data_IF_839594994311
#
_entry.id   IF_839594994311
#
_cell.length_a   1.000
_cell.length_b   1.000
_cell.length_c   1.000
_cell.angle_alpha   90.00
_cell.angle_beta   90.00
_cell.angle_gamma   90.00
#
_symmetry.space_group_name_H-M   'P 1'
#
loop_
_entity.id
_entity.type
_entity.pdbx_description
1 polymer ?
#
# COMPACT_ATOMS: atom_id res chain seq x y z
N UNK A 1 0.11 -24.76 -14.85
CA UNK A 1 0.46 -24.66 -13.69
C UNK A 1 1.43 -23.68 -13.91
N UNK A 2 1.07 -22.68 -13.01
CA UNK A 2 2.35 -21.07 -13.59
C UNK A 2 3.37 -21.74 -12.98
N UNK A 3 4.39 -21.20 -13.36
CA UNK A 3 5.88 -21.60 -12.94
C UNK A 3 5.72 -20.18 -11.77
N UNK A 4 5.39 -20.22 -10.57
CA UNK A 4 5.58 -18.84 -9.95
C UNK A 4 6.91 -18.46 -9.59
N UNK A 5 7.49 -17.09 -9.65
CA UNK A 5 8.43 -16.31 -9.02
C UNK A 5 8.34 -16.29 -7.82
N UNK A 6 7.47 -16.22 -7.02
CA UNK A 6 7.48 -15.34 -5.48
C UNK A 6 8.19 -16.62 -4.68
N UNK A 7 8.89 -15.55 -3.60
CA UNK A 7 9.60 -16.87 -2.86
C UNK A 7 10.80 -17.01 -3.53
N UNK A 8 11.38 -16.50 -4.68
CA UNK A 8 12.66 -17.25 -5.43
C UNK A 8 13.62 -16.18 -4.51
N UNK A 9 14.64 -16.73 -4.75
CA UNK A 9 16.32 -16.32 -4.43
C UNK A 9 17.04 -16.66 -4.87
N UNK A 10 18.10 -15.96 -6.08
CA UNK A 10 18.85 -16.76 -6.82
C UNK A 10 20.32 -15.34 -6.66
N UNK A 11 21.43 -16.08 -6.97
CA UNK A 11 22.62 -15.24 -7.18
C UNK A 11 23.12 -15.74 -7.64
N UNK A 12 24.14 -14.24 -8.46
CA UNK A 12 24.87 -14.29 -9.87
C UNK A 12 26.03 -13.86 -9.63
N UNK A 13 27.23 -14.08 -9.96
CA UNK A 13 28.00 -12.96 -10.55
C UNK A 13 27.98 -12.10 -11.47
N UNK A 14 27.93 -10.83 -11.06
CA UNK A 14 28.07 -9.61 -11.98
C UNK A 14 29.67 -9.14 -12.31
N UNK A 15 30.02 -9.24 -13.50
CA UNK A 15 31.31 -8.87 -14.26
C UNK A 15 31.09 -7.37 -14.57
N UNK A 16 31.84 -6.00 -14.11
CA UNK A 16 31.56 -5.06 -14.39
C UNK A 16 32.54 -4.37 -15.83
N UNK A 17 33.07 -4.97 -16.20
CA UNK A 17 34.44 -5.04 -17.21
C UNK A 17 33.36 -5.43 -18.88
N UNK A 18 32.23 -6.88 -18.68
CA UNK A 18 31.60 -7.47 -19.41
C UNK A 18 29.97 -6.58 -19.40
N UNK A 19 29.35 -6.53 -18.20
CA UNK A 19 28.06 -5.76 -18.28
C UNK A 19 27.82 -7.55 -18.23
N UNK A 20 28.06 -8.73 -18.02
CA UNK A 20 27.64 -9.82 -17.83
C UNK A 20 26.83 -10.51 -16.28
N UNK A 21 26.48 -11.03 -16.41
CA UNK A 21 26.09 -11.83 -15.36
C UNK A 21 26.73 -14.01 -15.63
N UNK A 22 26.99 -14.41 -14.60
CA UNK A 22 27.15 -16.06 -15.05
C UNK A 22 26.32 -16.96 -13.59
N UNK A 23 26.23 -17.53 -13.38
CA UNK A 23 26.16 -18.52 -12.38
C UNK A 23 26.93 -18.80 -11.04
N UNK A 24 26.81 -18.78 -10.50
CA UNK A 24 27.72 -19.13 -9.12
C UNK A 24 28.15 -20.19 -9.29
N UNK A 25 27.48 -21.08 -9.81
CA UNK A 25 27.74 -22.75 -9.90
C UNK A 25 28.32 -22.65 -11.06
N UNK A 26 28.50 -22.31 -12.24
CA UNK A 26 28.68 -22.67 -13.75
C UNK A 26 27.37 -23.08 -14.12
N UNK A 27 26.25 -23.67 -13.85
CA UNK A 27 25.69 -24.51 -14.67
C UNK A 27 24.75 -23.08 -15.23
N UNK A 28 24.15 -23.55 -16.79
CA UNK A 28 23.11 -23.28 -17.80
C UNK A 28 22.16 -22.63 -16.89
N UNK A 29 22.04 -21.65 -16.70
CA UNK A 29 20.47 -20.61 -16.52
C UNK A 29 19.88 -19.95 -17.48
N UNK A 30 18.87 -19.98 -17.86
CA UNK A 30 18.02 -19.61 -18.77
C UNK A 30 17.85 -18.00 -18.84
N UNK A 31 17.96 -17.60 -17.24
CA UNK A 31 17.90 -16.17 -17.22
C UNK A 31 18.88 -15.48 -16.98
N UNK A 32 20.04 -16.16 -16.88
CA UNK A 32 21.60 -15.60 -17.58
C UNK A 32 21.49 -15.26 -18.66
N UNK A 33 21.08 -16.48 -19.75
CA UNK A 33 21.40 -16.14 -20.48
C UNK A 33 20.66 -15.02 -21.44
N UNK A 34 18.94 -15.30 -20.89
CA UNK A 34 18.33 -13.82 -21.06
C UNK A 34 18.83 -12.34 -20.38
N UNK A 35 19.36 -12.38 -19.29
CA UNK A 35 19.97 -10.89 -18.91
C UNK A 35 21.12 -10.47 -19.99
N UNK A 36 22.26 -11.19 -20.03
CA UNK A 36 23.39 -11.49 -20.99
C UNK A 36 22.73 -10.89 -22.51
N UNK A 37 21.65 -11.39 -22.76
CA UNK A 37 20.96 -11.04 -24.30
C UNK A 37 21.73 -11.94 -25.31
N UNK A 38 22.07 -13.26 -24.86
CA UNK A 38 22.38 -14.34 -25.49
C UNK A 38 21.04 -15.35 -25.74
N UNK A 39 19.75 -15.08 -25.42
CA UNK A 39 18.44 -15.17 -25.81
C UNK A 39 16.96 -14.21 -25.78
N UNK A 40 16.28 -14.34 -26.26
CA UNK A 40 15.19 -13.61 -26.44
C UNK A 40 14.55 -14.12 -25.33
N UNK A 41 13.63 -13.23 -24.13
CA UNK A 41 12.97 -13.63 -23.36
C UNK A 41 11.85 -15.17 -24.01
N UNK A 42 11.45 -14.47 -25.10
CA UNK A 42 10.13 -15.33 -25.47
C UNK A 42 10.39 -16.91 -26.61
N UNK A 43 11.70 -16.80 -26.25
CA UNK A 43 12.36 -18.11 -26.79
C UNK A 43 12.12 -19.35 -25.88
N UNK A 44 12.35 -19.01 -24.50
CA UNK A 44 12.88 -20.06 -23.60
C UNK A 44 11.07 -19.92 -22.84
N UNK A 45 10.28 -21.31 -22.17
CA UNK A 45 8.96 -20.80 -22.07
C UNK A 45 9.22 -21.04 -20.25
N UNK A 46 10.51 -21.61 -20.11
CA UNK A 46 10.82 -21.65 -18.16
C UNK A 46 10.40 -19.65 -17.86
N UNK A 47 11.22 -19.11 -18.44
CA UNK A 47 11.00 -17.50 -18.49
C UNK A 47 9.83 -16.61 -18.24
N UNK A 48 9.33 -16.55 -17.29
CA UNK A 48 8.21 -15.55 -16.82
C UNK A 48 8.10 -14.15 -16.53
N UNK A 49 7.18 -13.42 -16.45
CA UNK A 49 6.84 -12.10 -16.01
C UNK A 49 8.33 -11.31 -14.69
N UNK A 50 8.44 -12.60 -14.35
CA UNK A 50 9.31 -12.12 -12.33
C UNK A 50 10.44 -12.05 -12.84
N UNK A 51 10.96 -13.27 -14.29
CA UNK A 51 12.19 -13.18 -14.88
C UNK A 51 12.94 -11.73 -15.08
N UNK A 52 11.66 -11.52 -16.41
CA UNK A 52 11.37 -9.96 -16.96
C UNK A 52 11.50 -8.76 -15.73
N UNK A 53 11.05 -8.76 -14.59
CA UNK A 53 11.48 -7.98 -13.47
C UNK A 53 12.85 -8.02 -13.40
N UNK A 54 13.21 -8.73 -12.46
CA UNK A 54 14.15 -9.03 -11.67
C UNK A 54 15.18 -8.42 -12.88
N UNK A 55 15.36 -9.01 -14.31
CA UNK A 55 16.12 -8.14 -15.28
C UNK A 55 16.16 -6.82 -15.01
N UNK A 56 15.11 -6.35 -14.99
CA UNK A 56 14.86 -4.68 -14.81
C UNK A 56 15.66 -4.38 -13.24
N UNK A 57 14.99 -5.04 -12.25
CA UNK A 57 15.68 -4.49 -10.96
C UNK A 57 17.27 -4.58 -10.66
N UNK A 58 17.99 -5.52 -11.81
CA UNK A 58 19.45 -6.03 -11.55
C UNK A 58 19.70 -4.56 -12.58
N UNK A 59 18.71 -4.55 -13.60
CA UNK A 59 19.62 -3.04 -14.75
C UNK A 59 19.82 -2.16 -13.97
N UNK A 60 18.39 -1.75 -13.34
CA UNK A 60 18.27 -0.30 -12.56
C UNK A 60 19.07 -0.40 -11.36
N UNK A 61 19.26 -1.52 -10.82
CA UNK A 61 20.87 -1.26 -9.66
C UNK A 61 22.20 -0.93 -10.47
N UNK A 62 22.11 -1.70 -11.51
CA UNK A 62 23.83 -1.06 -12.06
C UNK A 62 23.93 0.14 -12.72
N UNK A 63 22.55 0.96 -13.62
CA UNK A 63 22.81 2.01 -14.77
C UNK A 63 22.02 3.14 -13.84
N UNK A 64 21.32 2.78 -12.68
CA UNK A 64 20.51 4.18 -12.18
C UNK A 64 21.52 4.10 -10.44
N UNK A 65 20.98 3.10 -9.79
CA UNK A 65 21.70 3.26 -8.27
C UNK A 65 23.26 3.02 -8.18
N UNK A 66 23.98 2.12 -8.83
CA UNK A 66 25.36 3.12 -8.87
C UNK A 66 25.75 3.48 -9.06
N UNK A 67 25.12 5.24 -9.72
CA UNK A 67 25.30 6.49 -10.04
C UNK A 67 25.17 7.05 -8.49
N UNK A 68 24.03 6.96 -8.30
CA UNK A 68 23.59 7.59 -6.48
C UNK A 68 24.67 7.24 -5.56
N UNK A 69 24.97 5.61 -5.50
CA UNK A 69 26.04 5.32 -4.67
C UNK A 69 26.87 4.64 -4.99
N UNK A 70 28.14 5.69 -5.45
CA UNK A 70 29.40 5.12 -5.35
C UNK A 70 29.71 4.39 -4.83
N UNK A 71 29.54 3.68 -4.10
CA UNK A 71 30.31 2.40 -3.31
C UNK A 71 30.28 1.20 -4.24
N UNK A 72 29.13 1.49 -4.57
CA UNK A 72 28.47 -0.12 -5.55
C UNK A 72 29.54 -0.31 -6.77
N UNK A 73 30.00 -1.50 -6.56
CA UNK A 73 31.08 -1.83 -7.38
C UNK A 73 32.12 -0.85 -8.09
N UNK A 74 32.64 -0.32 -6.74
CA UNK A 74 33.75 0.76 -7.08
C UNK A 74 34.90 0.32 -6.06
N UNK A 75 35.15 -1.30 -6.09
CA UNK A 75 36.47 -1.57 -5.48
C UNK A 75 37.39 -2.01 -6.93
N UNK A 76 38.92 -1.13 -6.94
CA UNK A 76 39.47 -0.83 -8.04
C UNK A 76 40.21 -2.38 -8.14
N UNK A 77 40.38 -2.87 -7.43
CA UNK A 77 40.77 -4.52 -7.74
C UNK A 77 39.93 -6.15 -7.99
N UNK A 78 38.35 -5.22 -7.61
CA UNK A 78 37.51 -5.83 -7.79
C UNK A 78 36.61 -6.13 -9.50
N UNK A 79 36.71 -7.10 -9.86
CA UNK A 79 35.70 -7.08 -11.37
C UNK A 79 34.23 -7.98 -11.53
N UNK A 80 34.58 -9.08 -10.20
CA UNK A 80 33.23 -9.70 -10.21
C UNK A 80 32.67 -9.44 -9.10
N UNK A 81 31.35 -9.11 -8.93
CA UNK A 81 30.52 -8.67 -7.27
C UNK A 81 29.32 -10.09 -7.26
N UNK A 82 28.88 -9.96 -6.29
CA UNK A 82 27.54 -11.01 -5.98
C UNK A 82 26.49 -10.01 -6.00
N UNK A 83 25.61 -10.56 -7.21
CA UNK A 83 24.26 -9.62 -7.08
C UNK A 83 23.19 -10.88 -6.36
N UNK A 84 22.80 -10.89 -5.52
CA UNK A 84 21.70 -11.25 -5.12
C UNK A 84 19.78 -10.92 -5.21
N UNK A 85 19.46 -11.69 -5.60
CA UNK A 85 18.05 -11.13 -6.03
C UNK A 85 16.96 -12.01 -5.38
N UNK A 86 15.50 -11.11 -4.39
CA UNK A 86 14.71 -12.17 -3.90
C UNK A 86 13.47 -11.36 -4.50
N UNK A 87 12.29 -12.69 -4.96
CA UNK A 87 11.10 -11.90 -5.31
C UNK A 87 10.07 -12.22 -3.58
N UNK A 88 9.84 -11.26 -3.15
CA UNK A 88 9.06 -11.52 -1.52
C UNK A 88 7.31 -11.62 -2.46
N UNK A 89 7.27 -11.10 -3.07
CA UNK A 89 5.96 -11.03 -3.28
C UNK A 89 5.78 -10.32 -4.76
N UNK A 90 3.96 -10.61 -5.28
CA UNK A 90 4.11 -10.47 -6.04
C UNK A 90 4.69 -8.57 -7.11
N UNK A 91 4.73 -8.30 -6.08
CA UNK A 91 4.86 -6.24 -6.62
C UNK A 91 6.41 -5.76 -5.42
N UNK A 92 6.67 -6.98 -4.72
CA UNK A 92 8.04 -6.47 -3.45
C UNK A 92 8.96 -7.91 -4.31
N UNK A 93 10.22 -7.08 -4.10
CA UNK A 93 11.75 -7.45 -4.34
C UNK A 93 12.71 -6.96 -4.05
N UNK A 94 13.94 -7.80 -3.54
CA UNK A 94 15.23 -7.49 -3.21
C UNK A 94 15.86 -7.62 -4.19
N UNK A 95 17.18 -6.75 -4.42
CA UNK A 95 18.45 -7.12 -5.16
C UNK A 95 19.75 -6.42 -3.78
N UNK A 96 20.73 -7.11 -3.75
CA UNK A 96 21.75 -7.00 -2.65
C UNK A 96 23.18 -7.36 -3.16
N UNK A 97 24.03 -6.53 -3.21
CA UNK A 97 25.71 -6.72 -3.99
C UNK A 97 26.41 -7.33 -2.65
N UNK A 98 27.04 -8.19 -2.78
CA UNK A 98 28.39 -9.05 -2.14
C UNK A 98 27.83 -8.75 -0.30
N UNK A 99 26.36 -9.32 -0.11
CA UNK A 99 25.98 -9.74 1.07
C UNK A 99 25.88 -8.33 1.94
N UNK A 100 26.12 -7.11 1.55
CA UNK A 100 26.39 -5.60 2.17
C UNK A 100 24.99 -5.30 2.16
N UNK A 101 24.55 -3.65 1.21
CA UNK A 101 23.48 -3.14 1.33
C UNK A 101 22.11 -3.56 0.28
N UNK A 102 21.39 -3.87 0.85
CA UNK A 102 19.63 -4.12 0.34
C UNK A 102 19.07 -2.97 -0.02
N UNK A 103 18.60 -3.05 -1.44
CA UNK A 103 17.64 -2.34 -2.49
C UNK A 103 16.33 -3.05 -2.41
N UNK A 104 15.31 -2.23 -1.85
CA UNK A 104 13.73 -3.06 -2.33
C UNK A 104 13.06 -2.50 -3.27
N UNK A 105 12.70 -3.11 -4.32
CA UNK A 105 12.28 -2.91 -5.79
C UNK A 105 11.03 -3.07 -5.23
N UNK A 106 9.49 -1.77 -5.51
CA UNK A 106 8.55 -1.72 -5.67
C UNK A 106 8.01 -1.70 -7.13
N UNK A 107 7.03 -2.60 -7.76
CA UNK A 107 6.85 -3.06 -8.67
C UNK A 107 5.32 -2.24 -8.78
N UNK A 108 5.03 -1.36 -9.72
CA UNK A 108 4.09 0.15 -9.92
C UNK A 108 3.06 -0.82 -10.69
N UNK A 109 4.12 -1.84 -11.20
CA UNK A 109 3.08 -2.60 -13.09
C UNK A 109 1.23 -3.32 -12.40
N UNK A 110 1.17 -3.69 -11.35
CA UNK A 110 -0.36 -3.75 -10.82
C UNK A 110 -0.90 -2.76 -11.08
N UNK A 111 -0.99 -1.78 -11.07
CA UNK A 111 -1.52 -0.31 -11.57
C UNK A 111 -1.98 -0.69 -12.96
N UNK A 112 -1.59 -1.12 -13.69
CA UNK A 112 -2.04 -1.64 -15.22
C UNK A 112 -3.27 -2.77 -14.58
N UNK A 113 -3.09 -3.56 -13.81
CA UNK A 113 -4.71 -4.27 -13.54
C UNK A 113 -5.87 -3.65 -12.66
N UNK A 114 -5.81 -2.26 -12.95
CA UNK A 114 -6.76 -1.56 -12.14
C UNK A 114 -7.71 -0.86 -13.56
N UNK A 115 -9.02 -0.60 -13.40
CA UNK A 115 -9.43 -0.07 -14.14
C UNK A 115 -9.81 1.31 -13.19
N UNK A 116 -9.50 2.51 -13.47
CA UNK A 116 -9.47 3.57 -13.41
C UNK A 116 -10.53 4.17 -12.63
N UNK A 117 -11.69 3.53 -13.34
CA UNK A 117 -12.76 3.74 -12.52
C UNK A 117 -12.99 3.21 -10.90
N UNK A 118 -12.73 2.33 -10.48
CA UNK A 118 -12.17 1.55 -9.87
C UNK A 118 -12.03 2.36 -8.40
N UNK A 119 -10.46 3.32 -9.09
CA UNK A 119 -9.54 4.23 -8.10
C UNK A 119 -11.12 5.45 -7.55
N UNK A 120 -11.90 5.46 -8.21
CA UNK A 120 -12.87 6.84 -7.41
C UNK A 120 -14.03 5.73 -7.67
N UNK A 121 -14.39 4.73 -7.49
CA UNK A 121 -15.73 4.05 -6.86
C UNK A 121 -16.32 4.85 -6.07
N UNK A 122 -17.52 4.80 -5.78
CA UNK A 122 -18.17 5.32 -4.77
C UNK A 122 -18.44 3.69 -4.05
N UNK A 123 -17.82 4.11 -2.36
CA UNK A 123 -18.01 3.06 -1.63
C UNK A 123 -19.45 2.26 -1.71
N UNK A 124 -19.46 1.11 -1.51
CA UNK A 124 -20.88 0.23 -1.34
C UNK A 124 -21.14 0.83 0.38
N UNK A 125 -22.27 -0.60 0.71
CA UNK A 125 -22.62 -0.57 1.96
C UNK A 125 -21.83 -0.65 3.34
N UNK A 126 -21.78 -0.18 4.52
CA UNK A 126 -20.74 -0.41 5.23
C UNK A 126 -21.02 -1.84 5.49
N UNK A 127 -19.80 -2.88 5.80
CA UNK A 127 -19.59 -4.20 6.07
C UNK A 127 -19.90 -4.45 7.36
N UNK A 128 -19.54 -3.28 8.16
CA UNK A 128 -19.03 -3.92 9.51
C UNK A 128 -20.92 -3.49 10.46
N UNK A 129 -21.36 -4.99 10.54
CA UNK A 129 -22.58 -5.09 11.34
C UNK A 129 -22.76 -5.65 12.75
N UNK A 130 -21.23 -5.63 13.27
CA UNK A 130 -21.17 -6.33 15.17
C UNK A 130 -20.23 -4.97 15.51
N UNK A 131 -20.96 -4.44 16.37
CA UNK A 131 -20.39 -3.59 17.71
C UNK A 131 -19.47 -4.33 18.15
N UNK A 132 -18.28 -3.98 18.42
CA UNK A 132 -17.11 -4.66 19.39
C UNK A 132 -16.81 -3.27 20.33
N UNK A 133 -16.53 -3.11 21.71
CA UNK A 133 -16.24 -2.41 22.41
C UNK A 133 -14.77 -2.70 21.99
N UNK A 134 -13.98 -1.48 22.69
CA UNK A 134 -12.57 -1.38 22.90
C UNK A 134 -11.91 -2.80 23.43
N UNK A 135 -10.88 -3.62 23.16
CA UNK A 135 -10.09 -4.25 23.78
C UNK A 135 -8.59 -3.65 23.44
N UNK A 136 -8.08 -3.58 24.81
CA UNK A 136 -6.75 -3.00 25.09
C UNK A 136 -5.76 -4.31 24.50
N UNK A 137 -5.91 -5.59 24.47
CA UNK A 137 -5.09 -6.05 24.40
C UNK A 137 -4.35 -6.00 22.88
N UNK A 138 -5.49 -5.88 21.85
CA UNK A 138 -5.01 -5.61 20.71
C UNK A 138 -5.02 -4.07 19.91
N UNK A 139 -5.45 -3.22 21.41
CA UNK A 139 -5.95 -2.01 20.51
C UNK A 139 -6.90 -1.63 19.64
N UNK A 140 -7.82 -2.51 19.57
CA UNK A 140 -8.62 -2.21 18.70
C UNK A 140 -10.21 -2.26 19.08
N UNK A 141 -11.12 -2.00 18.06
CA UNK A 141 -12.39 -1.57 18.10
C UNK A 141 -13.67 -1.63 16.91
N UNK A 142 -14.65 -1.55 17.03
CA UNK A 142 -15.45 -1.80 15.84
C UNK A 142 -16.49 -0.57 15.75
N UNK A 143 -16.55 -0.12 14.78
CA UNK A 143 -17.66 1.00 14.36
C UNK A 143 -18.93 0.25 13.53
N UNK A 144 -19.78 0.03 13.85
CA UNK A 144 -20.76 -0.97 13.26
C UNK A 144 -22.16 -0.04 13.01
N UNK A 145 -22.75 -1.04 11.50
CA UNK A 145 -23.90 -0.14 11.74
C UNK A 145 -25.17 0.04 12.91
N UNK A 146 -25.92 0.60 13.31
CA UNK A 146 -26.56 0.76 14.27
C UNK A 146 -26.16 1.60 15.30
N UNK A 147 -24.54 1.44 15.31
CA UNK A 147 -24.01 2.44 16.23
C UNK A 147 -24.27 3.56 16.45
N UNK A 148 -24.35 4.08 17.93
CA UNK A 148 -24.79 5.68 18.51
C UNK A 148 -23.77 6.89 18.99
N UNK A 149 -22.97 7.23 18.46
CA UNK A 149 -22.40 8.31 19.15
C UNK A 149 -22.46 9.57 19.30
N UNK A 150 -22.84 9.89 21.05
CA UNK A 150 -23.13 11.63 21.48
C UNK A 150 -22.18 12.04 21.60
N UNK A 151 -22.11 13.25 21.43
CA UNK A 151 -21.56 14.37 20.93
C UNK A 151 -21.77 15.16 22.41
N UNK A 152 -22.36 15.35 23.24
CA UNK A 152 -22.49 15.61 24.92
C UNK A 152 -23.07 16.96 24.48
N UNK A 153 -22.82 17.47 23.31
CA UNK A 153 -23.51 19.15 23.11
C UNK A 153 -24.79 18.91 22.19
N UNK A 154 -25.51 17.92 23.03
CA UNK A 154 -26.92 17.68 22.30
C UNK A 154 -27.44 17.03 20.52
N UNK A 155 -25.96 17.01 19.68
CA UNK A 155 -26.05 16.12 18.83
C UNK A 155 -25.75 14.60 18.91
N UNK A 156 -25.90 14.29 18.12
CA UNK A 156 -25.28 12.53 18.03
C UNK A 156 -24.83 12.12 16.97
N UNK A 157 -24.11 11.02 16.51
CA UNK A 157 -23.97 10.52 15.07
C UNK A 157 -24.45 9.48 15.14
N UNK A 158 -25.20 9.06 14.22
CA UNK A 158 -25.82 7.35 14.19
C UNK A 158 -25.38 6.82 12.99
N UNK A 159 -24.82 5.58 12.66
CA UNK A 159 -23.75 4.54 11.57
C UNK A 159 -25.46 4.28 11.19
N UNK A 160 -25.64 4.55 9.86
CA UNK A 160 -26.56 3.96 9.10
C UNK A 160 -25.90 3.09 7.85
N UNK A 161 -26.55 2.39 6.99
CA UNK A 161 -25.87 1.27 6.55
C UNK A 161 -25.19 1.61 5.60
N UNK A 162 -25.52 3.02 4.81
CA UNK A 162 -24.61 3.12 4.15
C UNK A 162 -23.67 5.00 4.14
N UNK A 163 -23.96 5.50 5.29
CA UNK A 163 -23.54 6.69 5.66
C UNK A 163 -23.70 6.95 7.38
N UNK A 164 -22.95 7.71 8.16
CA UNK A 164 -23.24 8.73 8.84
C UNK A 164 -24.12 9.23 8.88
N UNK A 165 -25.06 9.35 9.84
CA UNK A 165 -26.41 10.67 9.85
C UNK A 165 -25.89 11.30 10.96
N UNK A 166 -25.98 12.32 10.91
CA UNK A 166 -25.90 13.46 12.51
C UNK A 166 -27.24 13.96 12.39
N UNK A 167 -27.70 13.62 13.72
CA UNK A 167 -28.76 14.09 14.67
C UNK A 167 -28.80 14.68 15.40
N UNK A 168 -29.74 15.56 16.24
CA UNK A 168 -30.53 16.33 17.46
C UNK A 168 -30.33 17.86 16.75
N UNK A 169 -30.66 18.53 17.76
CA UNK A 169 -31.35 19.74 17.77
C UNK A 169 -30.30 20.47 19.00
N UNK A 170 -29.31 20.59 19.00
CA UNK A 170 -27.71 21.25 19.56
C UNK A 170 -28.28 22.64 20.18
N UNK A 171 -27.18 23.45 20.24
CA UNK A 171 -27.67 24.69 20.73
C UNK A 171 -28.03 26.10 19.60
N UNK A 172 -28.29 25.33 18.18
CA UNK A 172 -28.93 26.55 17.02
C UNK A 172 -27.90 27.40 16.93
N UNK A 173 -26.72 26.85 16.62
CA UNK A 173 -25.83 27.62 15.84
C UNK A 173 -25.02 26.90 14.53
N UNK A 174 -24.96 27.65 13.60
CA UNK A 174 -24.53 26.98 12.14
C UNK A 174 -23.26 26.73 12.53
N UNK A 175 -22.25 26.95 13.10
CA UNK A 175 -21.11 26.31 13.17
C UNK A 175 -20.94 24.85 13.74
N UNK A 176 -21.77 24.95 14.49
CA UNK A 176 -21.99 23.38 14.96
C UNK A 176 -22.26 22.68 14.41
N UNK A 177 -23.85 22.88 13.71
CA UNK A 177 -24.17 22.20 12.42
C UNK A 177 -22.60 21.60 11.53
N UNK A 178 -22.24 22.30 10.94
CA UNK A 178 -21.42 22.58 9.84
C UNK A 178 -20.09 22.13 10.21
N UNK A 179 -19.48 21.38 11.90
CA UNK A 179 -18.85 20.77 12.40
C UNK A 179 -19.22 19.14 12.53
N UNK A 180 -20.57 19.09 12.99
CA UNK A 180 -21.60 18.04 13.05
C UNK A 180 -21.59 17.23 11.46
N UNK A 181 -22.13 17.85 10.35
CA UNK A 181 -21.80 17.24 9.03
C UNK A 181 -20.64 16.97 8.63
N UNK A 182 -19.61 17.73 9.27
CA UNK A 182 -18.23 17.29 8.70
C UNK A 182 -17.65 16.24 9.56
N UNK A 183 -17.77 16.12 10.60
CA UNK A 183 -17.64 14.63 11.78
C UNK A 183 -18.71 13.10 11.03
N UNK A 184 -19.96 13.94 10.94
CA UNK A 184 -20.51 12.63 10.31
C UNK A 184 -20.04 11.98 9.23
N UNK A 185 -19.46 13.36 8.14
CA UNK A 185 -18.79 12.70 6.95
C UNK A 185 -17.57 12.28 6.97
N UNK A 186 -16.76 12.20 7.74
CA UNK A 186 -15.44 12.05 7.74
C UNK A 186 -15.43 10.76 8.72
N UNK A 187 -16.56 10.55 10.01
CA UNK A 187 -16.77 8.91 10.31
C UNK A 187 -17.19 8.10 8.83
N UNK A 188 -17.81 8.38 8.17
CA UNK A 188 -18.96 7.50 7.03
C UNK A 188 -17.04 7.13 6.04
N UNK A 189 -16.54 8.49 6.13
CA UNK A 189 -14.91 8.08 5.17
C UNK A 189 -13.96 7.40 5.82
N UNK A 190 -13.90 7.11 7.56
CA UNK A 190 -13.19 6.60 8.23
C UNK A 190 -13.92 5.17 8.47
N UNK A 191 -15.09 4.56 7.93
CA UNK A 191 -15.46 3.06 8.26
C UNK A 191 -15.23 2.33 7.16
N UNK A 192 -15.37 3.37 5.59
CA UNK A 192 -15.72 3.43 4.23
C UNK A 192 -13.68 2.33 4.29
N UNK A 193 -12.72 3.52 4.57
CA UNK A 193 -11.28 3.55 5.05
C UNK A 193 -10.76 2.07 5.84
N UNK A 194 -11.29 2.04 7.07
CA UNK A 194 -11.38 0.63 7.77
C UNK A 194 -11.96 -0.45 7.07
N UNK A 195 -13.01 -0.75 6.56
CA UNK A 195 -13.08 -1.36 5.58
C UNK A 195 -12.49 -2.02 4.40
N UNK A 196 -11.84 -1.28 4.13
CA UNK A 196 -10.99 -1.92 2.72
C UNK A 196 -11.42 -0.83 1.28
N UNK A 197 -12.53 -0.34 1.44
CA UNK A 197 -13.06 0.56 0.48
C UNK A 197 -12.92 1.64 -0.20
N UNK A 198 -12.17 2.23 0.10
CA UNK A 198 -11.62 3.64 0.33
C UNK A 198 -9.74 3.68 0.61
N UNK A 199 -9.13 4.36 0.09
CA UNK A 199 -7.96 4.82 0.53
C UNK A 199 -7.72 5.96 1.57
N UNK A 200 -6.89 5.75 2.15
CA UNK A 200 -6.44 7.03 3.37
C UNK A 200 -6.55 8.26 2.82
N UNK A 201 -6.07 8.19 1.18
CA UNK A 201 -6.85 9.15 0.53
C UNK A 201 -8.29 10.22 0.44
N UNK A 202 -8.79 9.19 0.56
CA UNK A 202 -9.94 9.50 1.16
C UNK A 202 -10.37 10.33 2.33
N UNK A 203 -9.95 10.03 3.21
CA UNK A 203 -9.78 11.00 4.64
C UNK A 203 -9.73 12.50 4.52
N UNK A 204 -8.38 12.67 3.83
CA UNK A 204 -8.48 14.26 3.36
C UNK A 204 -8.97 15.15 2.52
N UNK A 205 -9.45 14.09 1.91
CA UNK A 205 -10.86 15.12 0.80
C UNK A 205 -11.57 15.83 1.91
N UNK A 206 -11.88 15.30 3.18
CA UNK A 206 -12.62 15.59 4.05
C UNK A 206 -12.38 16.63 4.86
N UNK A 207 -10.94 16.97 5.27
CA UNK A 207 -10.21 17.42 5.84
C UNK A 207 -10.35 18.97 4.72
N UNK A 208 -10.18 18.51 3.60
CA UNK A 208 -9.96 19.93 2.44
C UNK A 208 -11.32 20.59 2.38
N UNK A 209 -12.54 19.79 2.24
CA UNK A 209 -13.80 20.43 2.28
C UNK A 209 -14.33 21.21 3.52
N UNK A 210 -13.95 20.79 4.89
CA UNK A 210 -13.95 21.05 5.76
C UNK A 210 -13.50 22.17 6.41
N UNK A 211 -12.22 22.50 5.75
CA UNK A 211 -11.35 23.81 5.74
C UNK A 211 -12.63 24.84 5.15
N UNK A 212 -12.76 26.52 5.90
CA UNK A 212 -12.98 27.03 5.05
C UNK A 212 -12.23 27.79 4.33
N UNK A 213 -13.07 28.51 3.43
CA UNK A 213 -11.93 29.07 2.28
C UNK A 213 -11.33 30.48 2.65
N UNK A 214 -11.11 30.68 3.97
CA UNK A 214 -10.39 32.04 4.28
C UNK A 214 -8.57 31.52 4.88
N UNK A 215 -8.69 29.67 5.08
CA UNK A 215 -7.40 29.28 5.69
C UNK A 215 -7.18 29.46 7.16
N UNK A 216 -8.12 30.00 7.73
CA UNK A 216 -8.69 30.65 9.45
C UNK A 216 -8.78 29.21 10.38
N UNK A 217 -9.25 27.97 9.66
CA UNK A 217 -9.49 26.91 10.21
C UNK A 217 -8.47 26.30 11.59
N UNK A 218 -9.09 26.96 12.60
CA UNK A 218 -8.52 26.49 13.99
C UNK A 218 -8.26 24.69 14.31
N UNK A 219 -9.30 24.10 13.30
CA UNK A 219 -9.51 23.01 13.71
C UNK A 219 -9.02 21.98 12.96
N UNK A 220 -8.18 22.12 11.72
CA UNK A 220 -7.73 21.30 10.74
C UNK A 220 -7.90 20.58 10.09
N UNK A 221 -9.21 20.44 9.62
CA UNK A 221 -9.87 19.24 8.75
C UNK A 221 -11.11 18.19 9.80
N UNK A 222 -11.41 17.07 9.08
CA UNK A 222 -11.93 16.16 9.89
C UNK A 222 -11.35 15.44 10.97
N UNK A 223 -10.28 14.93 10.35
CA UNK A 223 -8.98 13.79 10.84
C UNK A 223 -8.87 14.17 12.51
N UNK A 224 -8.56 15.40 13.23
CA UNK A 224 -8.64 15.64 14.37
C UNK A 224 -9.87 15.09 15.40
N UNK A 225 -10.72 15.64 14.66
CA UNK A 225 -11.85 15.15 15.43
C UNK A 225 -12.10 13.85 15.36
N UNK A 226 -11.94 12.79 14.33
CA UNK A 226 -11.91 11.53 14.45
C UNK A 226 -10.81 10.79 15.27
N UNK A 227 -9.82 11.58 15.14
CA UNK A 227 -9.00 10.99 16.76
C UNK A 227 -9.53 11.45 18.35
N UNK A 228 -9.82 12.63 18.24
CA UNK A 228 -10.45 12.54 19.61
C UNK A 228 -11.63 11.60 19.61
N UNK A 229 -12.14 11.21 18.77
CA UNK A 229 -13.80 10.16 19.17
C UNK A 229 -13.10 9.03 19.50
N UNK A 230 -12.09 8.56 18.18
CA UNK A 230 -11.14 7.24 18.80
C UNK A 230 -10.60 7.10 20.07
N UNK A 231 -10.28 8.56 20.58
CA UNK A 231 -10.13 8.19 22.06
C UNK A 231 -10.92 8.13 22.82
N UNK A 232 -11.67 8.96 22.98
CA UNK A 232 -12.91 8.75 23.76
C UNK A 232 -13.96 7.53 23.67
N UNK A 233 -13.26 6.25 22.49
CA UNK A 233 -14.22 4.90 22.41
C UNK A 233 -12.67 4.20 23.52
N UNK A 234 -11.49 4.98 23.92
CA UNK A 234 -10.23 4.27 24.48
C UNK A 234 -9.23 3.61 23.57
N UNK A 235 -9.28 4.35 22.35
CA UNK A 235 -8.51 3.85 20.84
C UNK A 235 -6.88 4.65 21.68
N UNK A 236 -5.76 3.91 21.84
CA UNK A 236 -4.64 4.87 21.84
C UNK A 236 -3.87 4.77 20.49
N UNK A 237 -3.92 5.96 20.01
CA UNK A 237 -3.92 6.69 18.74
C UNK A 237 -2.37 6.76 18.72
N UNK A 238 -1.76 6.93 20.13
CA UNK A 238 -0.35 7.04 19.45
C UNK A 238 0.49 5.78 19.51
N UNK A 239 -0.36 4.92 18.87
CA UNK A 239 1.00 3.49 18.51
C UNK A 239 -0.45 3.37 17.57
N UNK A 240 0.26 1.75 17.23
CA UNK A 240 -0.75 1.42 15.80
C UNK A 240 -1.99 0.54 16.58
N UNK A 241 -3.17 0.58 15.86
CA UNK A 241 -4.56 0.12 16.54
C UNK A 241 -5.30 -0.17 15.51
N UNK A 242 -6.50 -1.53 15.74
CA UNK A 242 -7.05 -1.79 14.69
C UNK A 242 -8.68 -0.95 14.65
N UNK A 243 -8.88 -0.76 13.75
CA UNK A 243 -9.92 -0.26 13.20
C UNK A 243 -11.25 -1.04 12.31
N UNK A 244 -12.03 -1.88 12.82
CA UNK A 244 -12.52 -2.91 11.70
C UNK A 244 -12.23 -3.90 11.30
N UNK A 245 -11.11 -3.77 11.87
CA UNK A 245 -10.20 -5.16 11.43
C UNK A 245 -8.89 -4.80 10.47
N UNK A 246 -8.98 -3.51 9.70
CA UNK A 246 -7.98 -2.77 9.93
C UNK A 246 -6.96 -2.33 10.47
N UNK A 247 -5.37 -2.64 9.87
CA UNK A 247 -4.43 -2.18 11.05
C UNK A 247 -4.22 -0.74 10.80
N UNK A 248 -4.37 0.29 11.47
CA UNK A 248 -3.84 1.69 11.67
C UNK A 248 -2.86 2.09 12.07
N UNK A 249 -2.26 3.36 11.45
CA UNK A 249 -1.39 4.28 12.40
C UNK A 249 -1.83 5.57 12.33
N UNK A 250 -1.29 6.38 13.07
CA UNK A 250 -1.13 8.23 12.72
C UNK A 250 0.17 8.61 12.70
N UNK A 251 0.10 8.36 11.39
CA UNK A 251 1.25 9.09 10.52
C UNK A 251 1.66 10.94 9.98
N UNK A 252 2.24 12.06 10.61
CA UNK A 252 2.19 12.62 10.49
C UNK A 252 0.59 13.76 10.40
N UNK A 253 -0.42 13.05 11.43
CA UNK A 253 -1.52 13.64 11.97
C UNK A 253 -2.14 13.04 11.27
N UNK A 254 -2.23 12.70 10.30
CA UNK A 254 -2.85 11.42 9.20
C UNK A 254 -3.16 9.78 9.89
N UNK A 255 -4.41 9.62 9.55
CA UNK A 255 -4.77 8.37 9.64
C UNK A 255 -4.09 7.15 8.18
N UNK A 256 -3.57 6.05 8.59
CA UNK A 256 -3.04 5.17 7.51
C UNK A 256 -3.11 3.93 7.94
N UNK A 257 -3.27 3.47 6.71
CA UNK A 257 -3.19 1.89 7.20
C UNK A 257 -1.46 1.39 7.23
N UNK A 258 -1.11 0.50 8.05
CA UNK A 258 0.29 0.14 8.45
C UNK A 258 0.04 -0.78 7.43
N UNK A 259 1.57 -0.52 6.44
CA UNK A 259 2.30 -1.16 5.58
C UNK A 259 1.69 -0.68 4.42
N UNK A 260 0.82 -0.08 4.55
CA UNK A 260 0.32 0.45 2.53
C UNK A 260 1.37 1.66 2.51
N UNK A 261 1.39 1.13 0.82
CA UNK A 261 2.27 2.28 0.31
C UNK A 261 1.87 2.95 -0.95
N UNK A 262 1.04 2.37 -1.29
CA UNK A 262 0.33 2.57 -2.33
C UNK A 262 -1.17 3.80 -2.68
N UNK A 263 -1.36 4.13 -1.81
CA UNK A 263 -2.25 4.85 -1.69
C UNK A 263 -3.65 4.48 -2.48
N UNK A 264 -4.34 3.25 -2.42
CA UNK A 264 -5.45 2.81 -3.15
C UNK A 264 -6.19 1.91 -2.04
N UNK A 265 -7.24 1.56 -2.44
CA UNK A 265 -8.34 0.84 -1.51
C UNK A 265 -7.70 -0.03 -1.43
N UNK A 266 -7.44 -1.06 -0.25
CA UNK A 266 -7.24 -1.95 0.05
C UNK A 266 -8.16 -3.19 -1.09
N UNK A 267 -9.16 -3.37 -1.19
CA UNK A 267 -9.96 -4.43 -2.11
C UNK A 267 -9.80 -4.19 -3.38
N UNK A 268 -9.43 -3.14 -3.91
CA UNK A 268 -9.03 -3.00 -4.83
C UNK A 268 -7.72 -3.10 -5.25
N UNK A 269 -6.56 -3.05 -4.25
CA UNK A 269 -4.85 -3.34 -4.32
C UNK A 269 -5.15 -4.79 -4.80
N UNK A 270 -5.71 -5.55 -3.62
CA UNK A 270 -5.45 -6.94 -3.43
C UNK A 270 -5.87 -7.59 -4.63
N UNK A 271 -7.18 -7.14 -5.17
CA UNK A 271 -7.56 -7.88 -6.34
C UNK A 271 -6.21 -7.37 -7.85
N UNK A 272 -6.11 -5.92 -7.58
CA UNK A 272 -5.07 -5.87 -8.59
C UNK A 272 -3.70 -6.78 -8.25
N UNK A 273 -3.08 -6.54 -7.36
CA UNK A 273 -2.17 -7.45 -7.22
C UNK A 273 -2.31 -9.04 -7.49
N UNK A 274 -3.15 -9.63 -6.97
CA UNK A 274 -3.73 -10.78 -7.70
C UNK A 274 -3.78 -10.97 -9.04
N UNK A 275 -4.39 -10.16 -9.93
CA UNK A 275 -4.55 -10.17 -11.51
C UNK A 275 -2.94 -9.94 -11.98
N UNK A 276 -1.95 -9.24 -11.27
CA UNK A 276 -0.85 -8.76 -11.46
C UNK A 276 0.31 -10.31 -11.47
N UNK A 277 -0.15 -10.91 -10.33
CA UNK A 277 0.67 -12.06 -10.20
C UNK A 277 0.47 -12.66 -11.35
N UNK A 278 -0.98 -13.03 -11.37
CA UNK A 278 -1.18 -14.27 -12.51
C UNK A 278 -1.07 -13.69 -13.96
N UNK A 279 -0.76 -12.20 -13.99
CA UNK A 279 -0.10 -12.18 -15.41
C UNK A 279 1.50 -12.16 -15.61
N UNK A 280 2.28 -12.00 -14.55
CA UNK A 280 3.05 -12.12 -14.16
C UNK A 280 3.84 -13.68 -14.26
N UNK A 281 3.01 -14.85 -13.76
CA UNK A 281 3.39 -15.97 -13.79
C UNK A 281 3.29 -16.76 -15.64
N UNK A 282 2.94 -16.37 -16.39
CA UNK A 282 2.62 -16.66 -17.29
C UNK A 282 4.26 -16.80 -18.30
N UNK A 283 4.35 -17.44 -19.15
CA UNK A 283 5.77 -17.12 -20.14
C UNK A 283 5.90 -16.36 -20.88
N UNK A 284 7.26 -15.71 -20.91
CA UNK A 284 7.35 -14.50 -21.72
C UNK A 284 6.95 -14.88 -22.84
N UNK A 285 6.68 -15.59 -23.77
CA UNK A 285 6.60 -16.60 -25.32
C UNK A 285 4.81 -16.38 -25.02
N UNK A 286 3.90 -15.61 -24.01
CA UNK A 286 2.52 -15.58 -23.82
C UNK A 286 2.28 -14.01 -23.99
N UNK A 287 3.21 -13.21 -24.06
CA UNK A 287 3.16 -11.43 -23.97
C UNK A 287 2.97 -11.03 -24.85
N UNK A 288 2.98 -11.92 -26.31
CA UNK A 288 2.98 -10.82 -28.00
C UNK A 288 1.25 -10.30 -28.02
#
# INVERSE_FOLDING_TARGET
MGISGIGSRNTYIYNTQTGKLSSKDGQQDAFVDYFNGDISGDEDDTLNGFDRARKADINNLIEVWAQVDKSLFNDPDKVEYEITTETVDAVTSTVQVDGGKIFTCYSGGFFTCIDPSELFQKAGSFQTCEHKDYDPSDNSVNIAVGDVFDLGNGYRLRVGRDQVYGEGHGYRNGENDEKMQALAWGLGALIHFAEGQWSAAMLEFGDRAASTSDGSDLMGGTTPMLLELLRQLGVDTDREFILNGTKCEVRNGKIREVGDRWGVARNVRDEAIRKYEEEMSRPLSSWK
#
